data_IF_621558123684
#
_entry.id   IF_621558123684
#
_cell.length_a   1.000
_cell.length_b   1.000
_cell.length_c   1.000
_cell.angle_alpha   90.00
_cell.angle_beta   90.00
_cell.angle_gamma   90.00
#
_symmetry.space_group_name_H-M   'P 1'
#
loop_
_entity.id
_entity.type
_entity.pdbx_description
1 polymer ?
#
# COMPACT_ATOMS: atom_id res chain seq x y z
N UNK A 1 -2.35 -3.41 -17.82
CA UNK A 1 -0.41 -3.00 -18.41
C UNK A 1 0.10 -4.11 -17.83
N UNK A 2 1.42 -4.25 -18.19
CA UNK A 2 2.25 -5.39 -18.14
C UNK A 2 3.41 -4.81 -17.63
N UNK A 3 3.96 -3.91 -17.02
CA UNK A 3 4.92 -3.15 -16.18
C UNK A 3 5.07 -2.40 -14.84
N UNK A 4 5.17 -2.07 -14.20
CA UNK A 4 5.40 -1.45 -12.94
C UNK A 4 5.22 -0.08 -13.18
N UNK A 5 6.10 0.00 -13.87
CA UNK A 5 6.17 1.58 -14.55
C UNK A 5 5.08 1.86 -15.33
N UNK A 6 4.59 1.55 -16.45
CA UNK A 6 3.24 1.83 -17.14
C UNK A 6 2.16 1.89 -16.27
N UNK A 7 1.84 0.87 -14.56
CA UNK A 7 1.48 0.99 -14.23
C UNK A 7 1.01 2.10 -13.36
N UNK A 8 2.22 2.41 -12.78
CA UNK A 8 2.17 4.01 -12.42
C UNK A 8 2.34 5.44 -13.17
N UNK A 9 2.51 5.16 -14.46
CA UNK A 9 2.03 6.11 -15.10
C UNK A 9 0.74 6.50 -15.53
N UNK A 10 0.21 5.54 -16.26
CA UNK A 10 -1.08 5.60 -16.31
C UNK A 10 -2.30 5.89 -15.00
N UNK A 11 -2.35 5.31 -13.89
CA UNK A 11 -2.72 5.49 -12.89
C UNK A 11 -2.56 6.88 -12.59
N UNK A 12 -1.31 7.24 -12.03
CA UNK A 12 -1.07 9.07 -12.37
C UNK A 12 -1.68 10.18 -13.42
N UNK A 13 -1.92 9.75 -14.57
CA UNK A 13 -2.30 10.26 -15.40
C UNK A 13 -4.37 9.77 -15.73
N UNK A 14 -4.87 9.53 -14.14
CA UNK A 14 -6.53 8.98 -14.01
C UNK A 14 -6.61 8.16 -14.70
N UNK A 15 -6.21 6.74 -15.06
CA UNK A 15 -6.67 5.60 -15.45
C UNK A 15 -6.56 4.52 -14.60
N UNK A 16 -7.45 3.72 -14.60
CA UNK A 16 -7.72 2.63 -13.87
C UNK A 16 -6.99 1.47 -14.30
N UNK A 17 -5.82 0.95 -13.65
CA UNK A 17 -4.95 0.34 -14.44
C UNK A 17 -4.97 -1.36 -13.27
N UNK A 18 -4.98 -2.37 -13.93
CA UNK A 18 -4.35 -3.54 -13.76
C UNK A 18 -3.32 -4.05 -13.87
N UNK A 19 -2.19 -4.34 -13.28
CA UNK A 19 -1.09 -4.90 -13.41
C UNK A 19 -1.16 -6.40 -13.52
N UNK A 20 -1.26 -6.72 -14.71
CA UNK A 20 -1.03 -8.26 -15.27
C UNK A 20 0.79 -8.56 -15.37
N UNK A 21 0.98 -9.43 -14.39
CA UNK A 21 2.44 -10.20 -14.34
C UNK A 21 2.63 -11.78 -14.47
N UNK A 22 4.06 -12.55 -14.58
CA UNK A 22 3.83 -13.34 -14.72
C UNK A 22 4.09 -14.37 -12.91
N UNK A 23 4.88 -13.07 -12.23
CA UNK A 23 4.72 -13.13 -10.84
C UNK A 23 5.15 -11.48 -10.14
N UNK A 24 5.23 -11.26 -9.45
CA UNK A 24 5.47 -9.83 -8.92
C UNK A 24 7.04 -9.94 -7.97
N UNK A 25 7.28 -9.13 -8.14
CA UNK A 25 8.79 -8.92 -7.45
C UNK A 25 8.93 -7.52 -6.49
N UNK A 26 9.59 -7.41 -5.27
CA UNK A 26 9.80 -5.73 -4.87
C UNK A 26 10.36 -4.71 -5.75
N UNK A 27 10.14 -4.61 -6.70
CA UNK A 27 10.38 -3.76 -7.74
C UNK A 27 9.47 -3.28 -8.18
N UNK A 28 8.03 -4.17 -8.06
CA UNK A 28 6.53 -3.84 -8.58
C UNK A 28 5.97 -3.22 -7.82
N UNK A 29 6.61 -2.77 -6.32
CA UNK A 29 5.49 -2.76 -5.27
C UNK A 29 4.87 -1.05 -5.77
N UNK A 30 5.46 -0.29 -6.21
CA UNK A 30 5.35 1.30 -7.31
C UNK A 30 4.20 0.89 -7.49
N UNK A 31 4.10 0.03 -8.82
CA UNK A 31 3.00 -0.41 -9.55
C UNK A 31 1.63 -0.70 -9.32
N UNK A 32 2.01 -1.80 -8.03
CA UNK A 32 1.10 -2.68 -7.69
C UNK A 32 -0.11 -1.06 -6.52
N UNK A 33 1.26 -0.50 -6.04
CA UNK A 33 0.37 0.85 -5.00
C UNK A 33 -0.49 1.66 -6.01
N UNK A 34 -0.37 1.66 -6.85
CA UNK A 34 -1.16 2.35 -7.95
C UNK A 34 -2.09 1.98 -9.00
N UNK A 35 -2.19 0.59 -8.97
CA UNK A 35 -2.87 -0.28 -9.55
C UNK A 35 -4.08 -0.61 -8.49
N UNK A 36 -5.32 -0.88 -9.92
CA UNK A 36 -6.74 -0.97 -8.86
C UNK A 36 -6.76 -2.54 -8.07
N UNK A 37 -5.73 -3.31 -9.19
CA UNK A 37 -5.58 -4.64 -8.83
C UNK A 37 -4.69 -5.02 -9.51
N UNK A 38 -4.08 -7.05 -8.88
CA UNK A 38 -3.30 -6.94 -9.41
C UNK A 38 -3.60 -8.70 -9.84
N UNK A 39 -2.83 -9.13 -11.20
CA UNK A 39 -3.25 -10.43 -11.38
C UNK A 39 -2.09 -11.46 -12.24
N UNK A 40 -1.62 -12.41 -11.46
CA UNK A 40 -0.36 -12.70 -11.96
C UNK A 40 -0.80 -14.28 -12.31
N UNK A 41 -0.18 -14.87 -13.31
CA UNK A 41 0.17 -16.14 -13.49
C UNK A 41 0.65 -17.42 -12.47
N UNK A 42 1.29 -16.98 -12.00
CA UNK A 42 2.42 -17.96 -11.05
C UNK A 42 1.68 -16.83 -9.13
N UNK A 43 2.26 -17.83 -8.71
CA UNK A 43 1.92 -17.40 -7.09
C UNK A 43 0.57 -18.39 -6.19
N UNK A 44 0.83 -18.03 -5.39
CA UNK A 44 -0.44 -18.42 -4.68
C UNK A 44 -1.17 -17.78 -3.32
N UNK A 45 -1.54 -18.08 -2.37
CA UNK A 45 -1.98 -17.08 -0.98
C UNK A 45 -0.83 -16.09 0.10
N UNK A 46 0.08 -17.26 -0.12
CA UNK A 46 1.53 -16.54 0.73
C UNK A 46 2.77 -16.22 -0.39
N UNK A 47 2.01 -15.81 -1.95
CA UNK A 47 3.14 -14.90 -2.43
C UNK A 47 3.42 -13.57 -2.42
N UNK A 48 4.38 -13.03 -2.85
CA UNK A 48 4.57 -11.86 -3.01
C UNK A 48 3.44 -10.79 -3.04
N UNK A 49 2.90 -11.66 -4.26
CA UNK A 49 1.83 -10.46 -5.26
C UNK A 49 0.57 -10.31 -4.02
N UNK A 50 0.01 -11.53 -3.39
CA UNK A 50 -0.56 -11.83 -2.42
C UNK A 50 -0.60 -10.69 -1.01
N UNK A 51 0.50 -10.94 -0.51
CA UNK A 51 0.80 -10.60 0.91
C UNK A 51 0.75 -8.96 0.50
N UNK A 52 1.53 -8.46 -0.60
CA UNK A 52 1.49 -7.29 -0.41
C UNK A 52 0.69 -6.48 -0.69
N UNK A 53 -0.20 -7.04 -1.57
CA UNK A 53 -1.48 -6.95 -2.46
C UNK A 53 -2.95 -6.29 -1.18
N UNK A 54 -2.35 -7.54 -0.14
CA UNK A 54 -3.12 -7.75 1.21
C UNK A 54 -2.89 -6.33 2.29
N UNK A 55 -1.54 -6.29 2.14
CA UNK A 55 -1.32 -5.25 2.56
C UNK A 55 -1.91 -3.60 2.60
N UNK A 56 -1.72 -3.89 0.64
CA UNK A 56 -2.13 -2.39 0.31
C UNK A 56 -3.80 -2.27 0.57
N UNK A 57 -4.68 -3.23 0.56
CA UNK A 57 -6.09 -3.52 0.40
C UNK A 57 -6.78 -3.19 -1.04
N UNK A 58 -5.26 -3.69 -1.85
CA UNK A 58 -5.38 -3.84 -3.09
C UNK A 58 -6.07 -5.33 -3.72
N UNK A 59 -7.10 -5.34 -4.79
CA UNK A 59 -7.67 -6.43 -5.28
C UNK A 59 -6.71 -7.32 -5.98
N UNK A 60 -6.69 -8.59 -5.76
CA UNK A 60 -5.41 -9.54 -6.06
C UNK A 60 -5.93 -10.69 -6.59
N UNK A 61 -6.04 -11.42 -8.10
CA UNK A 61 -6.11 -12.78 -8.33
C UNK A 61 -4.38 -13.46 -8.36
N UNK A 62 -4.21 -14.13 -7.54
CA UNK A 62 -2.74 -14.54 -7.63
C UNK A 62 -2.49 -16.04 -8.34
N UNK A 63 -1.82 -16.50 -8.82
CA UNK A 63 -2.04 -18.09 -9.10
C UNK A 63 -2.75 -18.60 -10.59
N UNK A 64 -3.25 -17.70 -11.41
CA UNK A 64 -3.95 -17.86 -12.16
C UNK A 64 -3.06 -18.69 -13.75
N UNK A 65 -2.80 -20.23 -13.20
CA UNK A 65 -2.28 -21.11 -13.94
C UNK A 65 -2.75 -21.06 -15.73
N UNK A 66 -3.78 -20.88 -15.56
CA UNK A 66 -4.60 -20.85 -17.23
C UNK A 66 -4.43 -19.67 -18.04
N UNK A 67 -3.71 -18.78 -17.59
CA UNK A 67 -3.03 -17.23 -18.72
C UNK A 67 -1.99 -17.78 -19.12
N UNK A 68 -1.84 -17.83 -20.70
CA UNK A 68 -0.81 -17.60 -21.44
C UNK A 68 -0.32 -16.57 -21.52
N UNK A 69 0.47 -15.99 -20.67
CA UNK A 69 1.79 -15.31 -20.73
C UNK A 69 2.45 -14.81 -22.16
N UNK A 70 2.18 -13.90 -22.14
CA UNK A 70 3.51 -12.93 -23.33
C UNK A 70 3.79 -11.68 -23.10
N UNK A 71 5.26 -11.39 -22.15
CA UNK A 71 5.35 -10.46 -21.49
C UNK A 71 6.06 -9.76 -22.73
N UNK A 72 6.61 -9.94 -23.35
CA UNK A 72 7.80 -9.47 -24.75
C UNK A 72 6.54 -8.79 -25.36
N UNK A 73 5.14 -9.05 -26.21
CA UNK A 73 4.69 -8.59 -26.37
C UNK A 73 3.62 -7.69 -25.83
N UNK A 74 3.55 -7.96 -24.38
CA UNK A 74 2.69 -7.04 -23.57
C UNK A 74 1.17 -7.68 -24.07
N UNK A 75 1.11 -9.43 -23.90
CA UNK A 75 -0.23 -10.08 -24.09
C UNK A 75 -0.43 -11.24 -23.27
N UNK A 76 -2.16 -11.32 -23.21
CA UNK A 76 -2.04 -12.81 -22.68
C UNK A 76 -3.16 -13.49 -23.50
N UNK A 77 -3.68 -14.87 -23.47
CA UNK A 77 -4.21 -15.46 -23.94
C UNK A 77 -5.08 -15.85 -22.13
N UNK A 78 -6.41 -15.62 -22.53
CA UNK A 78 -7.52 -16.57 -21.54
C UNK A 78 -8.72 -16.87 -22.05
N UNK A 79 -9.03 -18.20 -21.28
CA UNK A 79 -10.42 -18.85 -22.22
C UNK A 79 -10.33 -18.71 -23.32
N UNK A 80 -9.51 -18.47 -24.39
CA UNK A 80 -9.27 -18.84 -25.76
C UNK A 80 -9.58 -17.46 -26.51
N UNK A 81 -9.62 -15.88 -25.58
CA UNK A 81 -9.51 -14.80 -25.67
C UNK A 81 -7.75 -14.29 -25.53
N UNK A 82 -7.55 -13.09 -26.48
CA UNK A 82 -6.19 -12.64 -26.65
C UNK A 82 -6.83 -11.45 -25.63
N UNK A 83 -5.37 -10.91 -24.50
CA UNK A 83 -5.69 -9.57 -24.25
C UNK A 83 -4.49 -9.08 -24.44
N UNK A 84 -4.71 -7.76 -24.94
CA UNK A 84 -3.20 -6.51 -25.18
C UNK A 84 -3.48 -5.63 -23.87
N UNK A 85 -1.92 -4.79 -23.88
CA UNK A 85 -2.22 -3.66 -23.21
C UNK A 85 -2.98 -2.95 -23.83
N UNK A 86 -3.77 -2.02 -22.49
CA UNK A 86 -5.04 -1.17 -23.38
C UNK A 86 -6.04 -1.47 -22.97
N UNK A 87 -6.65 -3.12 -22.88
CA UNK A 87 -7.54 -3.91 -23.01
C UNK A 87 -8.49 -3.97 -21.59
N UNK A 88 -9.31 -3.94 -21.89
CA UNK A 88 -10.47 -3.80 -20.15
C UNK A 88 -10.54 -5.51 -20.13
N UNK A 89 -10.20 -5.64 -18.64
CA UNK A 89 -10.93 -6.79 -17.46
C UNK A 89 -11.31 -6.33 -16.64
N UNK A 90 -11.70 -6.90 -15.88
CA UNK A 90 -12.22 -6.91 -14.45
C UNK A 90 -12.17 -8.02 -13.37
N UNK A 91 -11.52 -7.85 -12.34
CA UNK A 91 -11.18 -9.28 -11.43
C UNK A 91 -11.72 -9.37 -10.08
N UNK A 92 -12.27 -10.02 -9.60
CA UNK A 92 -12.77 -10.26 -8.39
C UNK A 92 -11.78 -11.31 -7.33
N UNK A 93 -11.11 -10.48 -6.52
CA UNK A 93 -10.35 -11.54 -5.18
C UNK A 93 -11.18 -12.33 -4.60
N UNK A 94 -12.13 -12.33 -4.26
CA UNK A 94 -12.60 -13.17 -3.86
C UNK A 94 -13.27 -14.34 -3.81
N UNK A 95 -13.13 -14.30 -5.14
CA UNK A 95 -13.47 -15.42 -6.20
C UNK A 95 -12.55 -15.94 -7.23
N UNK A 96 -11.64 -15.24 -7.07
CA UNK A 96 -10.56 -15.13 -8.50
C UNK A 96 -11.52 -15.28 -9.90
N UNK A 97 -11.99 -15.35 -10.27
CA UNK A 97 -12.89 -14.70 -11.49
C UNK A 97 -12.47 -13.87 -11.92
N UNK A 98 -11.87 -13.94 -13.44
CA UNK A 98 -11.48 -12.70 -13.97
C UNK A 98 -12.39 -12.79 -15.42
N UNK A 99 -12.81 -11.21 -15.85
CA UNK A 99 -14.06 -11.03 -16.64
C UNK A 99 -13.35 -10.18 -18.17
N UNK A 100 -13.57 -10.27 -19.31
CA UNK A 100 -12.96 -10.19 -20.33
C UNK A 100 -13.10 -8.97 -20.62
N UNK A 101 -14.28 -8.07 -19.73
CA UNK A 101 -15.32 -6.42 -19.86
C UNK A 101 -14.93 -6.13 -19.23
N UNK A 102 -15.48 -4.84 -18.95
CA UNK A 102 -15.38 -3.57 -18.32
C UNK A 102 -16.83 -3.92 -17.19
N UNK A 103 -16.73 -4.56 -15.58
CA UNK A 103 -17.51 -4.81 -14.66
C UNK A 103 -17.74 -3.36 -14.19
N UNK A 104 -19.33 -3.19 -14.04
CA UNK A 104 -19.81 -1.86 -12.87
C UNK A 104 -19.15 -2.51 -11.78
N UNK A 105 -18.14 -2.45 -10.73
CA UNK A 105 -17.93 -2.33 -9.39
C UNK A 105 -18.50 -1.08 -8.38
N UNK A 106 -18.93 -1.97 -7.32
CA UNK A 106 -19.34 -0.84 -5.93
C UNK A 106 -18.13 -1.31 -5.22
N UNK A 107 -18.05 0.33 -4.42
CA UNK A 107 -17.43 0.39 -3.46
C UNK A 107 -17.69 -0.75 -2.08
N UNK A 108 -16.24 -1.19 -1.58
CA UNK A 108 -16.98 -1.48 -0.12
C UNK A 108 -17.64 -1.08 0.86
N UNK A 109 -19.09 -1.95 1.05
CA UNK A 109 -19.65 -0.65 2.13
C UNK A 109 -20.30 -1.80 3.21
N UNK A 110 -20.23 -1.79 4.69
CA UNK A 110 -21.10 -2.21 5.62
C UNK A 110 -22.25 -1.93 5.08
N UNK A 111 -23.08 -3.02 4.62
CA UNK A 111 -24.36 -2.73 4.44
C UNK A 111 -25.36 -4.01 4.12
N UNK A 112 -27.04 -3.58 3.97
CA UNK A 112 -27.63 -4.97 4.29
C UNK A 112 -27.79 -5.63 5.39
N UNK A 113 -27.54 -7.31 5.21
CA UNK A 113 -27.35 -8.44 6.14
C UNK A 113 -26.36 -7.88 7.18
N UNK A 114 -25.18 -7.98 6.53
CA UNK A 114 -23.64 -7.66 7.23
C UNK A 114 -23.97 -6.50 8.14
N UNK A 115 -24.66 -5.56 7.63
CA UNK A 115 -24.53 -4.81 8.70
C UNK A 115 -25.45 -5.03 10.06
N UNK A 116 -26.59 -5.75 9.33
CA UNK A 116 -27.49 -6.42 10.55
C UNK A 116 -26.56 -7.52 11.96
N UNK A 117 -25.93 -8.52 11.03
CA UNK A 117 -25.33 -8.93 11.91
C UNK A 117 -24.23 -8.21 13.05
N UNK A 118 -23.17 -7.07 12.56
CA UNK A 118 -22.47 -6.42 13.34
C UNK A 118 -23.46 -5.51 14.06
N UNK A 119 -24.66 -5.11 13.91
CA UNK A 119 -25.47 -4.50 14.92
C UNK A 119 -25.43 -5.46 16.08
N UNK A 120 -26.22 -6.86 15.88
CA UNK A 120 -26.09 -7.85 16.67
C UNK A 120 -24.91 -7.87 17.79
N UNK A 121 -23.73 -8.05 16.98
CA UNK A 121 -22.48 -8.33 17.56
C UNK A 121 -21.99 -7.31 18.68
N UNK A 122 -22.39 -6.04 18.05
CA UNK A 122 -22.14 -4.55 18.95
C UNK A 122 -23.20 -5.02 20.20
N UNK A 123 -24.28 -5.38 20.27
CA UNK A 123 -24.93 -5.51 21.65
C UNK A 123 -24.31 -6.77 22.35
N UNK A 124 -23.24 -7.60 22.22
CA UNK A 124 -23.03 -8.23 22.96
C UNK A 124 -21.64 -8.69 23.53
N UNK A 125 -20.99 -7.63 21.96
CA UNK A 125 -19.83 -7.16 22.53
C UNK A 125 -19.36 -6.72 23.90
N UNK A 126 -18.10 -7.01 24.43
CA UNK A 126 -17.42 -6.35 25.85
C UNK A 126 -16.27 -5.43 25.51
N UNK A 127 -15.56 -5.43 24.55
CA UNK A 127 -14.70 -5.11 23.99
C UNK A 127 -14.78 -4.10 22.90
N UNK A 128 -13.71 -3.44 22.54
CA UNK A 128 -13.73 -2.24 21.94
C UNK A 128 -12.48 -3.19 20.31
N UNK A 129 -12.96 -2.89 19.28
CA UNK A 129 -12.24 -2.82 18.15
C UNK A 129 -11.33 -2.17 17.82
N UNK A 130 -9.91 -2.15 17.83
CA UNK A 130 -9.02 -1.07 17.81
C UNK A 130 -8.52 -2.13 16.76
N UNK A 131 -7.88 -0.89 15.59
CA UNK A 131 -7.63 -1.27 14.31
C UNK A 131 -5.68 -0.77 14.37
N UNK A 132 -4.86 -1.15 12.90
CA UNK A 132 -4.13 -0.38 12.84
C UNK A 132 -4.00 0.29 12.10
N UNK A 133 -3.91 1.96 11.94
CA UNK A 133 -3.62 2.67 10.77
C UNK A 133 -2.89 3.94 11.23
N UNK A 134 -1.77 4.28 10.48
CA UNK A 134 -0.39 4.94 10.62
C UNK A 134 -0.54 5.99 9.65
N UNK A 135 -1.84 6.27 8.77
CA UNK A 135 -2.15 7.73 7.96
C UNK A 135 -3.33 8.39 7.68
N UNK A 136 -3.75 9.43 7.92
CA UNK A 136 -5.01 10.13 8.48
C UNK A 136 -6.40 9.00 7.64
N UNK A 137 -6.01 8.61 6.09
CA UNK A 137 -6.51 7.95 5.05
C UNK A 137 -6.98 7.11 5.81
N UNK A 138 -6.06 6.07 6.27
CA UNK A 138 -6.53 4.50 7.21
C UNK A 138 -7.42 5.04 8.28
N UNK A 139 -7.22 5.82 8.74
CA UNK A 139 -7.76 6.25 10.26
C UNK A 139 -9.54 6.44 9.64
N UNK A 140 -9.63 7.00 8.74
CA UNK A 140 -10.77 7.59 8.07
C UNK A 140 -11.31 6.35 7.70
N UNK A 141 -10.66 5.45 6.85
CA UNK A 141 -11.18 4.56 6.50
C UNK A 141 -11.60 3.02 7.34
N UNK A 142 -11.00 2.70 8.24
CA UNK A 142 -11.19 1.92 9.43
C UNK A 142 -12.29 2.57 10.45
N UNK A 143 -12.87 3.80 10.35
CA UNK A 143 -13.78 4.32 11.23
C UNK A 143 -14.80 4.24 10.05
N UNK A 144 -14.72 4.55 9.10
CA UNK A 144 -15.79 3.87 8.47
C UNK A 144 -16.67 2.81 8.22
N UNK A 145 -15.22 1.31 8.47
CA UNK A 145 -15.90 0.32 9.21
C UNK A 145 -15.79 -0.28 10.05
N UNK A 146 -15.97 0.91 11.45
CA UNK A 146 -16.42 0.55 12.74
C UNK A 146 -15.84 0.54 13.18
N UNK A 147 -14.18 0.98 13.39
CA UNK A 147 -13.41 0.67 14.09
C UNK A 147 -13.48 1.67 15.21
N UNK A 148 -13.20 1.49 16.39
CA UNK A 148 -13.30 2.48 17.77
C UNK A 148 -12.43 3.39 18.55
N UNK A 149 -11.14 2.79 17.77
CA UNK A 149 -10.38 3.45 18.25
C UNK A 149 -9.25 2.90 17.39
N UNK A 150 -7.63 3.43 17.34
CA UNK A 150 -6.44 2.82 16.55
C UNK A 150 -5.54 2.38 17.64
N UNK A 151 -5.32 0.95 17.56
CA UNK A 151 -4.66 0.03 18.66
C UNK A 151 -3.21 0.27 18.36
N UNK A 152 -2.47 0.72 17.46
CA UNK A 152 -1.49 0.90 17.08
C UNK A 152 -1.12 1.68 15.56
N UNK A 153 -0.84 2.89 16.07
CA UNK A 153 -0.34 3.63 14.85
C UNK A 153 1.56 3.42 14.89
N UNK A 154 2.12 3.03 14.06
CA UNK A 154 3.55 2.63 13.53
C UNK A 154 4.23 4.27 12.71
N UNK A 155 4.71 4.94 13.53
CA UNK A 155 5.21 6.70 13.31
C UNK A 155 6.25 6.15 12.37
N UNK A 156 6.97 5.01 12.02
CA UNK A 156 8.13 4.79 10.90
C UNK A 156 7.44 4.98 9.32
N UNK A 157 6.16 4.69 9.43
CA UNK A 157 5.11 4.22 8.23
C UNK A 157 4.87 5.93 7.61
N UNK A 158 5.02 6.68 8.08
CA UNK A 158 4.69 8.19 8.14
C UNK A 158 5.84 8.34 7.18
N UNK A 159 6.87 8.17 7.46
CA UNK A 159 8.54 8.58 6.31
C UNK A 159 9.02 8.09 5.62
N UNK A 160 8.31 7.08 4.95
CA UNK A 160 8.51 6.19 3.57
C UNK A 160 8.32 7.59 2.29
N UNK A 161 7.70 8.36 2.50
CA UNK A 161 7.37 9.30 1.49
C UNK A 161 8.48 10.21 1.05
N UNK A 162 8.54 10.42 -0.60
CA UNK A 162 9.76 10.79 -1.33
C UNK A 162 10.52 12.40 -0.32
N UNK A 163 9.45 13.05 0.06
CA UNK A 163 9.20 14.48 0.36
C UNK A 163 9.61 13.89 1.77
N UNK A 164 10.20 13.06 2.57
CA UNK A 164 10.45 13.11 4.09
C UNK A 164 11.62 11.64 4.11
N UNK A 165 11.61 11.00 3.62
CA UNK A 165 12.71 9.34 3.40
C UNK A 165 14.16 10.34 3.63
N UNK A 166 14.45 11.23 2.31
CA UNK A 166 15.69 12.06 2.75
C UNK A 166 16.53 12.20 4.14
N UNK A 167 15.51 13.50 4.79
CA UNK A 167 15.85 13.53 6.12
C UNK A 167 15.80 12.98 7.27
N UNK A 168 15.06 11.47 7.20
CA UNK A 168 15.25 10.35 8.15
C UNK A 168 16.41 9.73 7.93
N UNK A 169 16.62 9.65 6.70
CA UNK A 169 18.20 8.68 6.28
C UNK A 169 19.04 9.85 6.67
N UNK A 170 19.35 11.07 6.39
CA UNK A 170 20.03 12.02 7.27
C UNK A 170 20.30 11.57 8.93
N UNK A 171 18.83 11.76 9.61
CA UNK A 171 18.73 11.26 10.81
C UNK A 171 19.54 9.90 11.48
N UNK A 172 19.40 8.77 10.43
CA UNK A 172 19.66 7.77 10.93
C UNK A 172 21.45 7.86 10.82
N UNK A 173 21.62 8.43 9.59
CA UNK A 173 23.15 8.49 9.36
C UNK A 173 24.36 9.51 10.11
N UNK A 174 23.47 10.32 11.03
CA UNK A 174 24.03 11.52 11.58
C UNK A 174 25.13 10.63 12.62
N UNK A 175 26.31 11.08 13.13
CA UNK A 175 27.11 11.51 13.30
C UNK A 175 27.77 11.85 15.14
N UNK A 176 26.77 13.13 15.05
CA UNK A 176 26.77 14.07 16.31
C UNK A 176 25.38 14.33 16.48
N UNK A 177 25.01 14.68 18.37
CA UNK A 177 24.07 14.94 18.10
C UNK A 177 23.57 16.41 17.52
N UNK A 178 24.36 17.04 17.32
CA UNK A 178 23.95 18.38 16.03
C UNK A 178 23.26 18.26 15.07
N UNK A 179 23.93 17.26 14.41
CA UNK A 179 23.58 17.38 12.94
C UNK A 179 21.77 16.09 13.10
N UNK A 180 21.80 15.51 14.13
CA UNK A 180 20.71 14.67 14.53
C UNK A 180 19.68 15.26 14.41
N UNK A 181 19.82 16.81 15.56
CA UNK A 181 18.83 17.60 16.13
C UNK A 181 18.60 18.31 14.88
N UNK A 182 19.48 18.62 13.73
CA UNK A 182 19.21 19.38 12.41
C UNK A 182 18.20 18.89 11.65
N UNK A 183 18.76 17.04 11.43
CA UNK A 183 17.45 16.47 10.43
C UNK A 183 16.29 16.35 11.00
N UNK A 184 16.08 16.32 12.20
CA UNK A 184 14.76 15.89 13.23
C UNK A 184 14.29 17.27 13.21
N UNK A 185 14.94 18.70 12.93
CA UNK A 185 13.92 19.46 12.86
C UNK A 185 13.15 19.61 11.11
N UNK A 186 13.71 18.65 10.62
CA UNK A 186 13.36 18.44 9.33
C UNK A 186 11.47 17.57 8.80
N UNK A 187 12.21 16.42 9.84
CA UNK A 187 11.37 15.81 9.83
C UNK A 187 10.05 16.04 10.62
N UNK A 188 10.29 17.29 12.03
CA UNK A 188 9.09 17.38 12.66
C UNK A 188 7.57 18.12 12.49
N UNK A 189 7.69 18.75 10.90
CA UNK A 189 6.87 19.51 10.47
C UNK A 189 6.12 18.69 9.88
N UNK A 190 6.44 17.07 9.16
CA UNK A 190 5.73 16.05 8.69
C UNK A 190 5.23 15.81 9.90
N UNK A 191 5.45 15.50 10.46
CA UNK A 191 4.95 14.13 11.44
C UNK A 191 3.85 14.95 12.61
N UNK A 192 4.07 16.37 13.11
CA UNK A 192 3.11 16.91 13.46
C UNK A 192 1.90 17.57 12.82
N UNK A 193 2.20 17.07 11.51
CA UNK A 193 1.16 17.58 10.61
C UNK A 193 -0.28 16.22 10.93
N UNK A 194 0.64 15.52 10.42
CA UNK A 194 0.30 14.11 10.07
C UNK A 194 -0.67 13.78 11.41
N UNK A 195 0.27 14.13 12.68
CA UNK A 195 -0.54 13.80 13.94
C UNK A 195 -1.71 14.66 14.24
N UNK A 196 -1.37 16.02 13.94
CA UNK A 196 -2.87 17.08 13.69
C UNK A 196 -3.82 16.23 13.16
N UNK A 197 -3.92 15.57 11.76
CA UNK A 197 -4.59 15.51 10.60
C UNK A 197 -5.37 14.26 11.74
N UNK A 198 -4.70 13.19 11.85
CA UNK A 198 -5.04 11.98 12.14
C UNK A 198 -5.88 12.30 14.01
N UNK A 199 -5.61 13.66 15.10
CA UNK A 199 -6.40 13.73 15.82
C UNK A 199 -7.54 13.98 15.46
N UNK A 200 -7.72 15.08 14.40
CA UNK A 200 -8.72 15.50 13.45
C UNK A 200 -9.96 14.82 13.81
N UNK A 201 -9.35 13.17 13.12
CA UNK A 201 -10.34 12.13 12.49
C UNK A 201 -10.60 11.47 13.54
N UNK A 202 -9.77 11.47 14.85
CA UNK A 202 -10.37 10.78 15.81
C UNK A 202 -10.89 11.00 16.62
N UNK A 203 -11.25 12.78 16.78
CA UNK A 203 -11.87 13.04 17.85
C UNK A 203 -11.43 12.47 19.32
N UNK A 204 -12.52 12.63 19.71
CA UNK A 204 -12.28 11.50 21.65
C UNK A 204 -11.85 9.80 21.33
N UNK A 205 -11.81 9.36 20.37
CA UNK A 205 -11.76 7.95 20.40
C UNK A 205 -10.06 7.79 20.61
N UNK A 206 -9.76 6.70 21.25
CA UNK A 206 -8.18 6.00 21.75
C UNK A 206 -7.27 5.89 20.70
N UNK A 207 -6.09 6.48 20.31
CA UNK A 207 -5.28 6.04 19.90
C UNK A 207 -3.99 5.69 20.99
N UNK A 208 -3.42 4.41 20.11
CA UNK A 208 -1.87 3.94 20.74
C UNK A 208 -0.95 4.70 19.72
N UNK A 209 0.25 5.49 20.33
CA UNK A 209 0.62 5.73 19.06
C UNK A 209 2.58 4.70 19.50
N UNK A 210 2.80 3.96 18.66
CA UNK A 210 4.50 3.34 18.87
C UNK A 210 5.57 4.61 18.79
N UNK A 211 6.42 4.88 19.75
CA UNK A 211 7.40 5.23 19.51
C UNK A 211 8.07 5.35 18.36
N UNK A 212 9.55 6.10 18.13
CA UNK A 212 9.81 5.54 16.83
C UNK A 212 10.69 4.38 17.34
N UNK A 213 10.20 3.73 15.49
CA UNK A 213 11.02 2.01 15.80
C UNK A 213 11.42 1.85 14.79
N UNK A 214 12.59 2.47 13.93
CA UNK A 214 12.81 2.51 12.50
C UNK A 214 13.45 1.54 11.85
N UNK A 215 13.30 0.54 11.60
CA UNK A 215 13.47 -0.86 10.85
C UNK A 215 14.85 0.01 9.94
N UNK A 216 15.81 0.04 10.54
CA UNK A 216 17.10 0.89 9.51
C UNK A 216 17.31 0.16 8.08
N UNK A 217 16.82 -0.96 7.90
CA UNK A 217 17.44 -2.11 7.16
C UNK A 217 16.37 -1.37 5.57
N UNK A 218 15.17 -0.85 6.35
CA UNK A 218 14.18 -0.52 5.11
C UNK A 218 14.28 0.88 5.07
N UNK A 219 15.11 1.74 5.57
CA UNK A 219 15.05 3.03 5.26
C UNK A 219 16.31 3.53 4.23
N UNK A 220 17.55 2.55 4.39
CA UNK A 220 18.90 3.12 3.88
C UNK A 220 18.69 1.83 2.33
N UNK A 221 19.35 2.45 1.50
CA UNK A 221 19.27 1.94 0.34
C UNK A 221 20.42 1.18 0.83
N UNK A 222 19.79 -0.49 -0.37
CA UNK A 222 20.90 -1.23 -1.10
C UNK A 222 21.63 -1.28 -1.70
N UNK A 223 21.00 -0.57 -2.98
CA UNK A 223 22.42 -0.15 -4.52
C UNK A 223 23.21 0.53 -4.25
N UNK A 224 24.16 0.06 -4.98
CA UNK A 224 25.27 0.74 -5.05
C UNK A 224 25.36 2.12 -5.32
N UNK A 225 24.45 2.36 -6.15
CA UNK A 225 24.20 3.55 -6.89
C UNK A 225 23.30 4.74 -6.26
N UNK A 226 22.51 4.23 -5.34
CA UNK A 226 21.56 4.40 -4.40
C UNK A 226 22.05 5.07 -3.34
N UNK A 227 23.08 4.23 -2.77
CA UNK A 227 24.24 4.60 -1.60
C UNK A 227 25.14 5.59 -1.91
N UNK A 228 25.87 5.67 -3.36
CA UNK A 228 26.45 6.84 -3.83
C UNK A 228 25.60 8.35 -3.65
N UNK A 229 24.54 8.50 -3.89
CA UNK A 229 23.74 9.30 -4.20
C UNK A 229 23.16 10.01 -2.66
N UNK A 230 22.88 8.76 -1.93
CA UNK A 230 23.12 9.78 0.04
C UNK A 230 23.87 10.22 0.15
N UNK A 231 25.52 9.02 0.19
CA UNK A 231 26.66 9.85 0.72
C UNK A 231 26.78 10.86 0.19
N UNK A 232 26.90 11.44 -1.51
CA UNK A 232 26.95 12.74 -2.07
C UNK A 232 25.97 13.77 -1.25
N UNK A 233 24.64 13.22 -1.18
CA UNK A 233 23.97 14.22 -0.65
C UNK A 233 24.06 14.94 1.05
N UNK A 234 24.43 13.62 1.30
CA UNK A 234 25.59 14.48 2.72
C UNK A 234 26.41 14.37 3.21
N UNK A 235 27.04 15.08 2.00
CA UNK A 235 28.74 15.29 2.11
C UNK A 235 29.87 13.66 2.74
N UNK A 236 29.15 12.50 2.21
CA UNK A 236 30.39 11.16 2.71
C UNK A 236 30.90 10.66 1.65
N UNK A 237 31.72 10.38 2.10
CA UNK A 237 32.55 9.61 1.19
C UNK A 237 32.39 8.26 1.40
#
# INVERSE_FOLDING_TARGET
VFTAETATDMAKAGHKVILVRLETSPEDIEGMHYAQGVLTVRGGMTSHAAVVARGMGTCCVSGCGAIKMDEANKKFELGGKTYKEGDWISIDGSTGNIYGEKIKTAAAAISGDFNRIMNWADQFRVLDVRTNADTPNDAAQAFAFGAQGIGLCRTEHMFFAEDRIKAVREMICARTVEEREAALAKVEPFQQGDFEAMYRIMGERPMTIRYLDPPLHEFLPTKDEDIKELAADMGMT
#
